data_IF_565987372258
#
_entry.id   IF_565987372258
#
_cell.length_a   1.000
_cell.length_b   1.000
_cell.length_c   1.000
_cell.angle_alpha   90.00
_cell.angle_beta   90.00
_cell.angle_gamma   90.00
#
_symmetry.space_group_name_H-M   'P 1'
#
loop_
_entity.id
_entity.type
_entity.pdbx_description
1 polymer ?
#
# COMPACT_ATOMS: atom_id res chain seq x y z
N UNK A 1 -12.76 -40.95 -72.92
CA UNK A 1 -12.83 -41.53 -71.43
C UNK A 1 -12.22 -40.70 -70.72
N UNK A 2 -12.62 -40.22 -69.51
CA UNK A 2 -11.45 -40.23 -68.58
C UNK A 2 -10.46 -39.68 -68.19
N UNK A 3 -10.33 -37.96 -67.95
CA UNK A 3 -9.87 -37.79 -66.43
C UNK A 3 -9.10 -38.22 -66.05
N UNK A 4 -8.03 -37.54 -65.10
CA UNK A 4 -7.30 -37.49 -64.05
C UNK A 4 -7.06 -35.89 -64.18
N UNK A 5 -7.47 -34.99 -63.19
CA UNK A 5 -7.08 -33.90 -62.11
C UNK A 5 -5.63 -34.28 -61.65
N UNK A 6 -4.42 -33.39 -61.86
CA UNK A 6 -3.18 -34.08 -60.82
C UNK A 6 -3.49 -32.14 -60.36
N UNK A 7 -4.14 -32.32 -59.14
CA UNK A 7 -4.15 -31.13 -58.25
C UNK A 7 -2.97 -30.98 -57.21
N UNK A 8 -1.83 -30.05 -57.50
CA UNK A 8 -0.88 -29.49 -56.95
C UNK A 8 -1.47 -29.14 -55.15
N UNK A 9 -1.02 -30.07 -54.70
CA UNK A 9 -1.31 -29.14 -53.17
C UNK A 9 -0.45 -28.81 -52.90
N UNK A 10 -0.94 -27.50 -52.32
CA UNK A 10 0.11 -26.53 -52.13
C UNK A 10 -0.02 -26.20 -50.67
N UNK A 11 0.84 -26.85 -49.62
CA UNK A 11 0.93 -27.27 -48.14
C UNK A 11 1.34 -25.59 -47.99
N UNK A 12 0.57 -24.74 -47.05
CA UNK A 12 1.09 -23.12 -46.54
C UNK A 12 1.15 -24.00 -45.03
N UNK A 13 2.45 -24.12 -44.74
CA UNK A 13 2.82 -23.77 -43.25
C UNK A 13 3.13 -22.91 -42.95
N UNK A 14 1.59 -22.60 -41.84
CA UNK A 14 1.39 -21.41 -41.29
C UNK A 14 2.48 -21.73 -39.80
N UNK A 15 3.48 -20.94 -39.67
CA UNK A 15 4.87 -20.69 -38.11
C UNK A 15 3.58 -19.80 -37.50
N UNK A 16 2.55 -19.92 -36.44
CA UNK A 16 2.29 -19.58 -35.47
C UNK A 16 3.45 -19.25 -34.35
N UNK A 17 4.48 -18.13 -34.67
CA UNK A 17 5.35 -17.34 -33.59
C UNK A 17 4.33 -17.17 -32.24
N UNK A 18 4.07 -18.52 -31.54
CA UNK A 18 3.75 -17.51 -29.96
C UNK A 18 5.06 -17.27 -29.22
N UNK A 19 4.56 -15.78 -29.22
CA UNK A 19 5.12 -14.49 -28.60
C UNK A 19 4.98 -15.36 -26.68
N UNK A 20 5.79 -16.09 -26.61
CA UNK A 20 5.95 -16.07 -24.94
C UNK A 20 6.42 -15.19 -24.11
N UNK A 21 5.85 -14.26 -23.64
CA UNK A 21 6.06 -13.07 -22.85
C UNK A 21 7.11 -14.23 -21.85
N UNK A 22 8.25 -13.69 -21.63
CA UNK A 22 9.11 -14.10 -20.40
C UNK A 22 7.91 -14.30 -19.11
N UNK A 23 7.67 -15.12 -18.44
CA UNK A 23 6.96 -15.19 -17.53
C UNK A 23 8.43 -14.92 -16.12
N UNK A 24 8.44 -13.61 -15.99
CA UNK A 24 9.24 -13.50 -14.56
C UNK A 24 8.68 -14.15 -13.40
N UNK A 25 9.43 -15.36 -12.94
CA UNK A 25 9.45 -16.52 -11.74
C UNK A 25 8.67 -15.96 -10.81
N UNK A 26 7.45 -16.14 -10.19
CA UNK A 26 7.41 -15.69 -8.67
C UNK A 26 8.23 -15.72 -8.03
N UNK A 27 8.16 -15.03 -7.00
CA UNK A 27 9.14 -15.17 -5.63
C UNK A 27 8.67 -15.65 -4.76
N UNK A 28 9.80 -16.26 -3.55
CA UNK A 28 8.71 -16.74 -2.96
C UNK A 28 8.48 -15.66 -1.52
N UNK A 29 7.50 -15.55 -1.10
CA UNK A 29 7.22 -14.58 0.40
C UNK A 29 6.65 -15.45 1.19
N UNK A 30 6.91 -15.06 2.98
CA UNK A 30 6.24 -15.07 3.89
C UNK A 30 4.90 -14.09 3.92
N UNK A 31 3.60 -14.18 3.90
CA UNK A 31 2.86 -13.70 4.16
C UNK A 31 1.82 -13.89 5.73
N UNK A 32 2.01 -12.95 6.55
CA UNK A 32 1.37 -13.18 7.77
C UNK A 32 -0.09 -12.09 7.59
N UNK A 33 -1.42 -12.96 7.98
CA UNK A 33 -2.57 -12.62 7.54
C UNK A 33 -3.14 -12.47 8.76
N UNK A 34 -4.20 -11.35 9.22
CA UNK A 34 -4.41 -11.37 10.19
C UNK A 34 -6.14 -11.11 10.01
N UNK A 35 -7.52 -11.88 10.68
CA UNK A 35 -8.93 -12.26 10.47
C UNK A 35 -9.55 -11.63 11.42
N UNK A 36 -10.42 -11.09 11.59
CA UNK A 36 -11.65 -11.09 13.11
C UNK A 36 -12.12 -12.63 12.95
N UNK A 37 -12.18 -12.76 14.14
CA UNK A 37 -12.58 -14.35 14.60
C UNK A 37 -11.34 -14.80 15.17
N UNK A 38 -11.53 -16.28 15.16
CA UNK A 38 -10.52 -17.12 15.86
C UNK A 38 -10.31 -18.30 15.14
N UNK A 39 -11.17 -18.25 13.76
CA UNK A 39 -10.69 -19.22 12.66
C UNK A 39 -9.87 -19.23 11.22
N UNK A 40 -8.79 -18.06 11.31
CA UNK A 40 -8.54 -17.79 10.22
C UNK A 40 -9.27 -17.58 8.62
N UNK A 41 -10.66 -17.16 8.84
CA UNK A 41 -11.32 -17.26 7.71
C UNK A 41 -12.08 -15.89 7.76
N UNK A 42 -12.65 -16.05 6.34
CA UNK A 42 -13.31 -14.64 5.83
C UNK A 42 -12.28 -14.28 5.56
N UNK A 43 -12.92 -12.67 4.83
CA UNK A 43 -12.20 -11.53 4.56
C UNK A 43 -11.06 -10.94 5.75
N UNK A 44 -9.62 -11.26 5.33
CA UNK A 44 -8.70 -10.59 6.17
C UNK A 44 -8.52 -9.34 6.47
N UNK A 45 -8.60 -8.88 7.87
CA UNK A 45 -8.23 -7.18 7.56
C UNK A 45 -6.86 -6.43 7.19
N UNK A 46 -5.52 -7.96 7.19
CA UNK A 46 -4.61 -7.22 6.83
C UNK A 46 -4.17 -8.45 6.51
N UNK A 47 -3.47 -7.95 5.40
CA UNK A 47 -2.53 -8.91 4.76
C UNK A 47 -0.92 -8.57 4.32
N UNK A 48 0.07 -8.89 4.93
CA UNK A 48 1.93 -8.64 4.72
C UNK A 48 2.05 -9.79 4.06
N UNK A 49 3.14 -9.55 2.92
CA UNK A 49 4.07 -10.05 1.94
C UNK A 49 5.30 -9.51 2.04
N UNK A 50 6.20 -10.37 3.01
CA UNK A 50 7.49 -10.36 2.66
C UNK A 50 8.43 -11.32 2.18
N UNK A 51 9.73 -10.95 1.39
CA UNK A 51 9.99 -12.20 0.29
C UNK A 51 11.21 -12.61 1.63
N UNK A 52 10.76 -13.79 1.19
CA UNK A 52 11.02 -14.76 1.89
C UNK A 52 11.72 -16.23 1.52
N UNK A 53 12.92 -16.61 1.55
CA UNK A 53 13.63 -17.95 0.66
C UNK A 53 12.81 -19.23 1.76
N UNK A 54 13.08 -18.84 2.80
CA UNK A 54 13.26 -19.51 4.37
C UNK A 54 12.01 -19.60 5.08
N UNK A 55 10.94 -19.53 4.20
CA UNK A 55 9.63 -19.20 4.72
C UNK A 55 9.19 -20.18 5.61
N UNK A 56 8.83 -20.15 6.83
CA UNK A 56 8.23 -21.33 7.74
C UNK A 56 6.56 -20.82 8.24
N UNK A 57 5.92 -21.85 7.92
CA UNK A 57 4.26 -21.15 7.71
C UNK A 57 3.87 -21.53 9.43
N UNK A 58 3.40 -20.32 9.58
CA UNK A 58 2.77 -20.83 11.20
C UNK A 58 0.99 -21.03 11.29
N UNK A 59 1.09 -21.63 11.83
CA UNK A 59 -0.75 -22.14 12.36
C UNK A 59 -1.49 -21.43 12.63
N UNK A 60 -2.85 -21.22 12.21
CA UNK A 60 -3.70 -20.56 12.71
C UNK A 60 -3.71 -20.35 14.56
N UNK A 61 -3.83 -19.03 14.89
CA UNK A 61 -3.66 -18.84 16.40
C UNK A 61 -4.56 -17.25 16.61
N UNK A 62 -4.82 -17.37 17.86
CA UNK A 62 -6.29 -16.36 17.74
C UNK A 62 -5.62 -15.42 18.77
N UNK A 63 -5.68 -14.18 19.20
CA UNK A 63 -5.24 -13.34 20.09
C UNK A 63 -6.30 -12.43 20.31
N UNK A 64 -6.52 -11.66 21.48
CA UNK A 64 -7.55 -10.35 22.12
C UNK A 64 -7.14 -9.03 21.98
N UNK A 65 -7.34 -8.33 21.34
CA UNK A 65 -7.02 -7.32 21.19
C UNK A 65 -8.66 -6.07 21.53
N UNK A 66 -8.49 -5.21 22.48
CA UNK A 66 -9.20 -4.36 22.85
C UNK A 66 -10.63 -5.28 22.67
N UNK A 67 -10.60 -6.29 23.60
CA UNK A 67 -11.74 -7.23 23.59
C UNK A 67 -12.35 -8.10 22.52
N UNK A 68 -11.76 -7.50 21.47
CA UNK A 68 -12.02 -7.74 19.94
C UNK A 68 -11.14 -9.73 19.76
N UNK A 69 -12.04 -11.20 19.82
CA UNK A 69 -11.25 -11.90 19.28
C UNK A 69 -10.49 -11.34 17.66
N UNK A 70 -8.99 -12.04 17.83
CA UNK A 70 -8.43 -11.64 16.00
C UNK A 70 -7.72 -13.08 16.27
N UNK A 71 -7.29 -13.57 14.52
CA UNK A 71 -6.42 -14.09 14.55
C UNK A 71 -5.62 -14.10 13.37
N UNK A 72 -4.39 -14.93 13.63
CA UNK A 72 -2.85 -14.33 12.50
C UNK A 72 -2.99 -16.05 12.27
N UNK A 73 -2.25 -16.03 10.68
CA UNK A 73 -1.35 -17.27 10.17
C UNK A 73 -0.70 -17.09 9.24
N UNK A 74 0.48 -17.59 9.30
CA UNK A 74 1.72 -16.94 8.25
C UNK A 74 1.91 -17.99 6.85
N UNK A 75 1.35 -17.80 5.62
CA UNK A 75 1.58 -18.68 5.18
C UNK A 75 2.67 -18.91 4.11
N UNK A 76 2.91 -19.26 3.20
CA UNK A 76 4.40 -19.59 2.77
C UNK A 76 4.08 -19.48 0.55
N UNK A 77 4.33 -18.89 -0.19
CA UNK A 77 3.57 -18.49 -1.10
C UNK A 77 4.78 -18.29 -1.94
N UNK A 78 4.29 -18.62 -3.37
CA UNK A 78 5.04 -18.45 -4.49
C UNK A 78 3.82 -18.01 -5.18
N UNK A 79 3.88 -16.63 -5.76
CA UNK A 79 2.93 -16.18 -6.37
C UNK A 79 3.03 -14.84 -6.82
N UNK A 80 2.35 -13.97 -7.91
CA UNK A 80 2.35 -12.80 -7.93
C UNK A 80 1.82 -12.05 -6.64
N UNK A 81 1.96 -11.21 -6.30
CA UNK A 81 2.09 -10.70 -4.64
C UNK A 81 0.67 -9.83 -4.45
N UNK A 82 0.09 -9.06 -6.29
CA UNK A 82 -0.78 -8.18 -6.36
C UNK A 82 -1.89 -9.61 -6.32
N UNK A 83 -1.73 -10.56 -7.22
CA UNK A 83 -2.77 -11.12 -7.45
C UNK A 83 -3.24 -12.08 -6.42
N UNK A 84 -2.15 -12.66 -5.16
CA UNK A 84 -2.95 -13.49 -4.26
C UNK A 84 -3.40 -12.24 -3.25
N UNK A 85 -2.82 -11.34 -2.83
CA UNK A 85 -3.58 -10.04 -2.18
C UNK A 85 -5.35 -9.80 -2.50
N UNK A 86 -5.57 -9.55 -3.94
CA UNK A 86 -6.52 -9.63 -4.46
C UNK A 86 -7.66 -10.60 -4.45
N UNK A 87 -6.95 -11.77 -4.84
CA UNK A 87 -7.80 -13.37 -3.91
C UNK A 87 -8.26 -13.58 -2.56
N UNK A 88 -7.51 -12.63 -1.78
CA UNK A 88 -7.17 -13.21 -0.47
C UNK A 88 -8.46 -11.86 -0.02
N UNK A 89 -8.71 -10.81 -0.53
CA UNK A 89 -9.93 -10.02 -0.23
C UNK A 89 -11.33 -9.82 -0.83
N UNK A 90 -11.00 -10.72 -1.86
CA UNK A 90 -11.70 -11.67 -2.61
C UNK A 90 -13.22 -10.60 -2.94
N UNK A 91 -12.36 -9.72 -3.70
CA UNK A 91 -13.20 -8.51 -4.36
C UNK A 91 -13.77 -7.54 -3.34
N UNK A 92 -13.32 -7.70 -1.96
CA UNK A 92 -13.65 -6.43 -1.01
C UNK A 92 -12.53 -5.00 -1.35
N UNK A 93 -13.05 -3.97 -1.01
CA UNK A 93 -12.21 -2.76 -1.05
C UNK A 93 -10.75 -2.75 -0.25
N UNK A 94 -9.51 -2.73 -0.74
CA UNK A 94 -8.40 -2.81 -0.01
C UNK A 94 -7.39 -1.80 -0.21
N UNK A 95 -6.53 -0.93 0.82
CA UNK A 95 -5.49 -0.44 -0.13
C UNK A 95 -4.03 -1.30 0.42
N UNK A 96 -3.45 -1.26 -0.71
CA UNK A 96 -2.23 -2.00 -0.14
C UNK A 96 -0.85 -0.90 -0.80
N UNK A 97 0.25 -1.13 0.37
CA UNK A 97 1.28 -0.35 0.54
C UNK A 97 2.81 -1.25 -0.15
N UNK A 98 3.06 -1.22 -1.20
CA UNK A 98 4.47 -1.44 -0.90
C UNK A 98 5.14 -0.88 -0.79
N UNK A 99 6.61 -1.39 -0.15
CA UNK A 99 7.40 -0.31 0.80
C UNK A 99 9.09 -0.98 -0.32
N UNK A 100 9.38 0.13 -0.41
CA UNK A 100 10.90 0.03 -1.54
C UNK A 100 12.02 0.87 -1.22
N UNK A 101 12.87 0.56 -1.19
CA UNK A 101 14.59 1.13 -1.05
C UNK A 101 15.19 1.58 -1.82
N UNK A 102 15.91 2.29 -1.63
CA UNK A 102 16.58 3.64 -2.88
C UNK A 102 15.75 3.90 -4.17
N UNK A 103 14.55 4.72 -3.56
CA UNK A 103 14.14 5.77 -4.39
C UNK A 103 13.15 4.55 -5.17
N UNK A 104 12.08 3.77 -4.76
CA UNK A 104 11.12 2.98 -5.58
C UNK A 104 12.17 2.13 -6.25
N UNK A 105 13.35 1.98 -5.36
CA UNK A 105 14.20 1.12 -7.00
C UNK A 105 14.34 -1.27 -6.30
N UNK A 106 14.30 -1.00 -5.32
CA UNK A 106 14.31 -2.28 -4.26
C UNK A 106 13.16 -2.56 -3.71
N UNK A 107 12.34 -3.68 -4.04
CA UNK A 107 10.90 -4.07 -3.02
C UNK A 107 11.49 -4.55 -1.81
N UNK A 108 11.26 -4.26 -0.65
CA UNK A 108 11.45 -4.57 0.96
C UNK A 108 9.97 -5.18 1.41
N UNK A 109 8.64 -4.83 1.25
CA UNK A 109 7.74 -5.85 1.48
C UNK A 109 6.36 -5.12 1.08
N UNK A 110 5.40 -5.47 1.34
CA UNK A 110 4.18 -4.83 1.06
C UNK A 110 3.17 -5.33 2.49
N UNK A 111 2.15 -4.45 2.39
CA UNK A 111 0.98 -4.59 3.74
C UNK A 111 -0.48 -4.23 2.69
N UNK A 112 -1.54 -4.51 2.56
CA UNK A 112 -3.19 -4.30 2.27
C UNK A 112 -3.42 -4.32 3.49
N UNK A 113 -4.38 -3.61 3.36
CA UNK A 113 -5.32 -3.03 4.56
C UNK A 113 -6.73 -3.25 4.07
N UNK A 114 -7.52 -4.15 4.82
CA UNK A 114 -9.21 -3.73 4.36
C UNK A 114 -9.61 -2.60 4.77
N UNK A 115 -10.27 -1.60 3.53
CA UNK A 115 -10.92 -0.45 3.52
C UNK A 115 -11.93 -0.35 3.71
N UNK A 116 -12.23 -0.48 5.00
CA UNK A 116 -13.35 0.08 5.19
C UNK A 116 -14.00 1.11 5.68
N UNK A 117 -13.00 2.12 6.01
CA UNK A 117 -13.00 3.32 6.96
C UNK A 117 -13.16 3.21 7.99
N UNK A 118 -12.90 2.05 8.90
CA UNK A 118 -13.29 1.49 10.21
C UNK A 118 -11.90 1.53 10.78
N UNK A 119 -11.85 1.58 12.54
CA UNK A 119 -10.46 1.34 12.74
C UNK A 119 -10.58 -0.65 13.19
N UNK A 120 -9.42 -1.01 12.70
CA UNK A 120 -8.75 -2.49 12.88
C UNK A 120 -7.73 -2.43 13.21
N UNK A 121 -7.24 -4.05 14.01
CA UNK A 121 -5.91 -4.06 14.28
C UNK A 121 -4.69 -4.32 13.61
N UNK A 122 -3.62 -3.32 13.04
CA UNK A 122 -2.79 -3.59 12.67
C UNK A 122 -1.96 -4.69 12.86
N UNK A 123 -1.49 -5.04 13.97
CA UNK A 123 -0.63 -6.04 14.38
C UNK A 123 -0.60 -7.66 15.24
N UNK A 124 -0.32 -8.65 15.10
CA UNK A 124 -1.28 -9.32 16.18
C UNK A 124 -0.20 -9.74 17.63
N UNK A 125 0.39 -8.58 18.02
CA UNK A 125 0.57 -8.00 19.43
C UNK A 125 -0.67 -6.94 19.71
N UNK A 126 -1.34 -6.25 18.86
CA UNK A 126 -2.61 -5.57 19.53
C UNK A 126 -2.59 -4.00 19.78
N UNK A 127 -1.26 -4.16 19.28
CA UNK A 127 -0.40 -2.60 20.07
C UNK A 127 -1.07 -1.53 19.20
N UNK A 128 -1.23 -1.77 18.05
CA UNK A 128 -1.65 -0.75 16.84
C UNK A 128 -2.56 -0.94 15.94
N UNK A 129 -3.16 -0.05 15.54
CA UNK A 129 -4.57 0.11 14.78
C UNK A 129 -4.55 0.55 13.35
N UNK A 130 -5.12 0.60 12.08
CA UNK A 130 -5.22 1.53 11.47
C UNK A 130 -6.50 1.86 10.50
N UNK A 131 -6.69 2.92 9.84
CA UNK A 131 -7.39 2.93 9.20
C UNK A 131 -7.27 3.07 7.62
N UNK A 132 -8.45 2.21 6.89
CA UNK A 132 -7.96 2.49 5.37
C UNK A 132 -9.10 2.90 4.79
N UNK A 133 -9.22 3.71 3.23
CA UNK A 133 -10.07 3.97 2.45
C UNK A 133 -9.87 4.48 1.22
N UNK A 134 -10.82 3.96 0.54
CA UNK A 134 -10.64 4.07 -1.37
C UNK A 134 -11.21 5.37 -1.12
N UNK A 135 -11.38 6.21 -1.90
CA UNK A 135 -12.57 7.15 -2.04
C UNK A 135 -12.88 7.73 -3.36
N UNK A 136 -14.30 8.17 -3.06
CA UNK A 136 -15.06 8.18 -4.54
C UNK A 136 -13.63 8.52 -5.79
N UNK A 137 -13.08 9.18 -5.50
CA UNK A 137 -12.13 10.24 -6.32
C UNK A 137 -11.10 9.20 -7.07
N UNK A 138 -11.05 7.82 -6.32
CA UNK A 138 -9.92 7.16 -7.05
C UNK A 138 -8.57 7.54 -6.04
N UNK A 139 -8.97 8.43 -5.25
CA UNK A 139 -7.77 8.18 -4.36
C UNK A 139 -7.15 7.37 -3.40
N UNK A 140 -6.52 7.58 -2.06
CA UNK A 140 -6.90 6.35 -0.86
C UNK A 140 -6.14 7.38 0.40
N UNK A 141 -7.06 6.49 1.15
CA UNK A 141 -6.10 7.14 2.31
C UNK A 141 -6.07 5.58 3.40
N UNK A 142 -4.83 5.83 4.18
CA UNK A 142 -4.16 4.92 5.37
C UNK A 142 -3.36 5.81 6.32
N UNK A 143 -3.77 4.65 7.60
CA UNK A 143 -3.14 5.83 8.87
C UNK A 143 -3.16 4.73 9.58
N UNK A 144 -1.86 4.40 10.57
CA UNK A 144 -1.51 3.83 11.49
C UNK A 144 -1.63 4.54 13.01
N UNK A 145 -2.03 4.14 14.27
CA UNK A 145 -2.62 4.69 15.17
C UNK A 145 -2.20 4.14 16.33
N UNK A 146 -1.50 4.27 17.77
CA UNK A 146 -0.63 3.54 18.68
C UNK A 146 -2.19 3.22 19.30
N UNK A 147 -3.52 3.61 19.57
CA UNK A 147 -4.78 3.25 20.15
C UNK A 147 -6.06 2.45 19.28
N UNK A 148 -7.27 2.08 19.79
CA UNK A 148 -8.03 0.90 19.30
C UNK A 148 -9.24 2.32 19.21
N UNK A 149 -9.21 3.15 19.30
CA UNK A 149 -10.02 4.35 19.08
C UNK A 149 -9.50 4.87 17.80
N UNK A 150 -8.18 4.35 16.93
CA UNK A 150 -7.73 5.84 16.10
C UNK A 150 -7.92 6.86 16.21
N UNK A 151 -7.90 7.93 17.44
CA UNK A 151 -8.19 9.29 17.30
C UNK A 151 -7.11 10.27 17.20
N UNK A 152 -6.91 10.91 17.31
CA UNK A 152 -6.01 11.94 17.01
C UNK A 152 -4.95 11.74 15.44
N UNK A 153 -4.19 12.17 15.17
CA UNK A 153 -3.36 11.84 14.21
C UNK A 153 -2.53 10.71 14.25
N UNK A 154 -2.56 9.94 13.03
CA UNK A 154 -1.73 8.67 13.21
C UNK A 154 -0.12 9.03 13.18
N UNK A 155 0.42 8.00 13.86
CA UNK A 155 1.98 8.64 13.71
C UNK A 155 2.44 8.29 12.13
N UNK A 156 2.34 7.29 11.31
CA UNK A 156 2.14 7.08 10.17
C UNK A 156 1.29 6.90 8.91
N UNK A 157 1.24 7.48 8.11
CA UNK A 157 0.07 7.84 7.18
C UNK A 157 0.34 8.12 5.33
N UNK A 158 -0.47 7.56 4.66
CA UNK A 158 -0.73 7.99 3.28
C UNK A 158 -1.79 8.41 2.64
N UNK A 159 -1.29 9.55 1.93
CA UNK A 159 -2.60 10.28 1.67
C UNK A 159 -2.43 10.04 -0.32
N UNK A 160 -2.48 9.13 -0.95
CA UNK A 160 -2.04 9.42 -2.16
C UNK A 160 -3.21 10.05 -3.42
N UNK A 161 -2.90 11.03 -4.08
CA UNK A 161 -4.29 11.64 -5.13
C UNK A 161 -4.45 10.41 -5.88
N UNK A 162 -5.47 10.75 -6.68
CA UNK A 162 -6.24 9.54 -7.61
C UNK A 162 -4.95 9.29 -8.90
N UNK A 163 -4.14 10.44 -9.08
CA UNK A 163 -3.11 10.56 -10.02
C UNK A 163 -1.70 9.31 -9.98
N UNK A 164 -1.45 9.34 -8.44
CA UNK A 164 -0.73 8.81 -7.64
C UNK A 164 -0.58 7.30 -7.63
N UNK A 165 -2.34 7.03 -7.22
CA UNK A 165 -2.60 5.39 -7.01
C UNK A 165 -3.11 5.16 -8.80
N UNK A 166 -3.17 5.52 -9.93
CA UNK A 166 -3.56 5.16 -10.94
C UNK A 166 -2.54 5.18 -12.07
N UNK A 167 -1.45 5.72 -11.49
CA UNK A 167 -0.26 5.54 -11.98
C UNK A 167 1.00 4.56 -11.60
N UNK A 168 0.31 4.35 -10.97
CA UNK A 168 1.51 3.53 -9.70
C UNK A 168 2.71 4.12 -9.29
N UNK A 169 2.67 5.16 -9.54
CA UNK A 169 3.96 6.71 -8.95
C UNK A 169 4.39 6.48 -7.71
N UNK A 170 6.18 6.81 -7.42
CA UNK A 170 6.55 6.75 -6.19
C UNK A 170 6.08 7.59 -5.45
N UNK A 171 5.57 7.17 -4.61
CA UNK A 171 4.90 8.17 -3.44
C UNK A 171 6.06 8.48 -2.17
N UNK A 172 6.25 9.53 -2.00
CA UNK A 172 7.22 9.80 -0.83
C UNK A 172 8.65 9.27 -1.03
N UNK A 173 8.89 9.11 -2.37
CA UNK A 173 10.00 8.06 -2.59
C UNK A 173 10.01 6.89 -2.15
N UNK A 174 10.01 6.15 -1.39
CA UNK A 174 9.53 4.74 -0.73
C UNK A 174 8.35 3.76 -1.10
N UNK A 175 7.62 4.29 -1.77
CA UNK A 175 6.17 3.67 -1.37
C UNK A 175 5.67 3.63 -2.86
N UNK A 176 5.24 2.22 -3.07
CA UNK A 176 3.84 2.35 -4.41
C UNK A 176 2.35 1.80 -4.09
N UNK A 177 1.63 2.83 -4.05
CA UNK A 177 0.52 2.26 -3.29
C UNK A 177 -0.85 1.89 -4.64
N UNK A 178 -1.44 0.82 -3.83
CA UNK A 178 -2.52 0.06 -4.97
C UNK A 178 -3.70 0.60 -4.27
N UNK A 179 -4.99 0.66 -5.19
CA UNK A 179 -6.09 0.73 -4.33
C UNK A 179 -7.08 -0.18 -5.01
N UNK A 180 -7.79 -0.83 -4.75
CA UNK A 180 -9.05 -1.56 -5.35
C UNK A 180 -10.30 -1.52 -4.51
N UNK A 181 -11.49 -1.27 -5.55
CA UNK A 181 -12.39 -0.69 -5.09
C UNK A 181 -13.41 -2.19 -5.50
N UNK A 182 -14.49 -2.29 -4.12
CA UNK A 182 -15.00 -3.84 -4.69
C UNK A 182 -16.37 -3.14 -5.56
N UNK A 183 -16.45 -1.98 -5.86
CA UNK A 183 -17.29 -1.61 -6.90
C UNK A 183 -17.06 -2.13 -8.43
N UNK A 184 -15.80 -1.61 -8.22
CA UNK A 184 -15.24 -2.36 -9.94
C UNK A 184 -14.77 -4.12 -9.70
N UNK A 185 -15.94 -5.05 -10.35
CA UNK A 185 -16.14 -6.39 -10.22
C UNK A 185 -14.68 -6.27 -12.11
N UNK A 186 -13.76 -7.17 -11.53
CA UNK A 186 -12.80 -7.49 -12.76
C UNK A 186 -13.43 -7.90 -13.77
N UNK A 187 -14.40 -7.29 -14.49
CA UNK A 187 -15.00 -8.49 -15.50
C UNK A 187 -14.19 -8.87 -16.55
N UNK A 188 -13.56 -9.76 -16.45
CA UNK A 188 -12.35 -9.92 -17.76
C UNK A 188 -12.81 -10.47 -19.00
N UNK A 189 -12.95 -9.18 -19.54
CA UNK A 189 -13.16 -8.73 -20.94
C UNK A 189 -12.36 -9.26 -21.82
N UNK A 190 -12.63 -10.01 -22.67
CA UNK A 190 -12.49 -11.34 -23.85
C UNK A 190 -12.81 -10.27 -24.88
N UNK A 191 -11.41 -10.33 -25.37
CA UNK A 191 -11.21 -8.98 -26.60
C UNK A 191 -12.10 -9.44 -27.81
N UNK A 192 -13.30 -8.99 -27.95
CA UNK A 192 -14.01 -8.74 -28.86
C UNK A 192 -14.46 -7.59 -29.71
N UNK A 193 -13.38 -7.99 -31.00
CA UNK A 193 -13.96 -6.86 -31.98
C UNK A 193 -15.10 -5.96 -32.04
N UNK A 194 -14.51 -4.45 -32.26
CA UNK A 194 -15.31 -3.16 -32.99
C UNK A 194 -16.92 -3.21 -33.49
N UNK A 195 -17.81 -2.90 -33.20
CA UNK A 195 -18.85 -2.15 -34.11
C UNK A 195 -19.20 -0.70 -33.85
N UNK A 196 -19.05 0.07 -34.73
CA UNK A 196 -18.69 1.49 -34.40
C UNK A 196 -20.30 2.09 -34.73
N UNK A 197 -20.71 2.80 -33.13
CA UNK A 197 -21.78 4.09 -33.98
C UNK A 197 -21.66 5.38 -33.29
N UNK A 198 -21.55 6.20 -34.54
CA UNK A 198 -21.79 7.79 -34.04
C UNK A 198 -23.06 7.93 -33.59
N UNK A 199 -23.10 9.14 -32.57
CA UNK A 199 -24.19 9.82 -32.59
C UNK A 199 -23.71 11.19 -32.04
N UNK A 200 -23.87 12.23 -32.47
CA UNK A 200 -23.50 14.10 -31.74
C UNK A 200 -24.96 13.99 -31.04
N UNK A 201 -24.83 15.09 -29.89
CA UNK A 201 -25.99 16.39 -30.36
C UNK A 201 -25.25 17.04 -28.77
N UNK A 202 -24.75 17.99 -29.91
CA UNK A 202 -24.47 19.71 -29.36
C UNK A 202 -25.43 20.24 -28.50
N UNK A 203 -25.14 21.45 -27.58
CA UNK A 203 -26.24 22.40 -27.09
C UNK A 203 -24.96 23.55 -25.90
N UNK A 204 -24.90 24.48 -27.12
CA UNK A 204 -24.52 25.83 -26.87
C UNK A 204 -25.25 26.50 -25.70
N UNK A 205 -24.38 27.36 -24.45
CA UNK A 205 -24.90 29.02 -24.48
C UNK A 205 -24.58 29.63 -22.72
N UNK A 206 -24.34 30.36 -22.72
CA UNK A 206 -23.15 31.36 -22.80
C UNK A 206 -23.38 32.52 -21.94
N UNK A 207 -22.06 33.32 -21.42
CA UNK A 207 -22.50 34.51 -21.12
C UNK A 207 -22.24 34.94 -19.62
N UNK A 208 -20.96 35.96 -19.43
CA UNK A 208 -20.93 37.33 -18.80
C UNK A 208 -21.85 37.74 -17.25
N UNK A 209 -20.98 37.73 -16.38
CA UNK A 209 -21.33 39.26 -15.45
C UNK A 209 -20.31 39.20 -14.35
N UNK A 210 -19.30 39.86 -14.42
CA UNK A 210 -18.46 40.64 -13.11
C UNK A 210 -19.14 41.85 -13.13
N UNK A 211 -19.26 42.95 -11.83
CA UNK A 211 -18.17 43.78 -11.35
C UNK A 211 -18.21 43.69 -9.96
N UNK A 212 -16.88 43.92 -9.59
CA UNK A 212 -16.48 44.73 -8.13
C UNK A 212 -17.36 45.59 -7.19
N UNK A 213 -16.96 45.51 -6.25
CA UNK A 213 -16.98 47.05 -5.36
C UNK A 213 -15.90 46.54 -4.38
N UNK A 214 -15.48 47.76 -3.85
CA UNK A 214 -14.42 48.12 -3.30
C UNK A 214 -15.04 48.85 -1.60
N UNK A 215 -14.52 48.51 -0.35
CA UNK A 215 -14.69 49.65 0.61
C UNK A 215 -13.56 49.49 1.38
N UNK A 216 -12.57 50.67 1.82
CA UNK A 216 -11.65 51.09 3.00
C UNK A 216 -12.06 51.69 4.10
N UNK A 217 -11.29 51.76 5.04
CA UNK A 217 -10.95 52.83 5.90
C UNK A 217 -10.87 52.17 7.45
N UNK A 218 -9.94 52.59 7.93
CA UNK A 218 -9.15 53.29 8.74
C UNK A 218 -9.92 53.58 9.89
N UNK A 219 -9.28 53.65 10.98
CA UNK A 219 -7.76 53.61 11.64
C UNK A 219 -7.47 53.42 13.46
N UNK A 220 -6.53 53.74 13.97
CA UNK A 220 -5.85 53.69 15.00
C UNK A 220 -6.48 53.22 16.53
N UNK A 221 -5.54 52.82 17.25
CA UNK A 221 -5.35 52.83 18.87
C UNK A 221 -4.34 52.26 19.74
N UNK A 222 -3.37 53.56 20.12
CA UNK A 222 -2.01 52.53 20.65
C UNK A 222 -2.25 52.59 22.43
N UNK A 223 -1.86 51.19 23.07
CA UNK A 223 -0.99 51.37 24.63
C UNK A 223 -0.16 50.97 24.48
N UNK A 224 1.12 50.98 25.28
CA UNK A 224 2.02 51.06 25.46
C UNK A 224 2.20 50.40 26.65
N UNK A 225 2.64 49.34 27.26
CA UNK A 225 3.14 48.28 28.39
C UNK A 225 4.31 48.04 28.40
N UNK A 226 4.96 48.75 28.85
CA UNK A 226 6.73 48.19 28.75
C UNK A 226 6.98 47.47 30.49
N UNK A 227 7.48 46.25 30.02
CA UNK A 227 8.12 45.44 31.20
C UNK A 227 9.32 44.75 30.68
N UNK A 228 10.17 44.98 32.04
CA UNK A 228 11.53 45.14 31.49
C UNK A 228 12.29 43.08 30.96
N UNK A 229 13.07 43.18 30.33
CA UNK A 229 13.99 42.06 30.01
C UNK A 229 14.15 41.19 30.87
N UNK A 230 14.91 39.62 31.12
CA UNK A 230 16.59 39.37 30.74
C UNK A 230 17.13 38.83 29.32
N UNK A 231 17.63 38.92 29.04
CA UNK A 231 18.56 38.43 27.91
C UNK A 231 18.68 37.06 27.97
N UNK A 232 18.18 36.29 26.54
CA UNK A 232 17.68 35.21 26.13
C UNK A 232 18.87 35.07 25.77
N UNK A 233 20.10 34.04 26.34
CA UNK A 233 21.41 33.39 26.17
C UNK A 233 21.36 32.69 24.62
N UNK A 234 22.49 33.79 23.71
CA UNK A 234 22.19 32.40 22.52
C UNK A 234 22.96 31.59 22.31
N UNK A 235 22.38 30.57 22.67
CA UNK A 235 22.87 29.05 22.53
C UNK A 235 22.60 28.89 21.16
N UNK A 236 23.19 29.09 20.14
CA UNK A 236 22.26 28.68 18.87
C UNK A 236 23.13 27.64 18.52
N UNK A 237 22.01 26.34 18.49
CA UNK A 237 22.29 24.77 17.78
C UNK A 237 22.32 25.23 16.30
N UNK A 238 23.77 24.73 15.64
CA UNK A 238 23.42 25.18 14.29
C UNK A 238 22.67 23.72 13.38
N UNK A 239 21.64 24.19 13.16
CA UNK A 239 20.48 23.21 12.12
C UNK A 239 21.78 21.55 11.47
N UNK A 240 22.78 21.52 11.31
CA UNK A 240 22.90 20.49 11.25
C UNK A 240 23.39 19.84 12.33
N UNK A 241 23.77 20.14 13.37
CA UNK A 241 23.95 18.98 14.22
C UNK A 241 22.76 18.32 14.72
N UNK A 242 21.38 18.72 14.65
CA UNK A 242 20.62 18.20 14.87
C UNK A 242 20.01 16.72 13.65
N UNK A 243 20.22 17.04 12.47
CA UNK A 243 20.22 16.13 11.35
C UNK A 243 21.08 14.88 11.34
N UNK A 244 22.25 15.57 12.01
CA UNK A 244 23.64 14.33 11.83
C UNK A 244 22.94 13.59 13.53
N UNK A 245 22.53 14.31 14.29
CA UNK A 245 22.21 13.09 15.42
C UNK A 245 20.90 11.84 15.19
N UNK A 246 20.25 12.32 14.02
CA UNK A 246 18.75 11.85 13.94
C UNK A 246 19.38 10.62 13.07
N UNK A 247 20.09 11.16 12.16
CA UNK A 247 21.17 10.12 10.60
C UNK A 247 22.20 9.05 11.86
N UNK A 248 22.56 9.74 12.80
CA UNK A 248 23.35 8.47 13.56
C UNK A 248 22.86 7.64 14.33
N UNK A 249 21.64 8.03 15.17
CA UNK A 249 20.69 7.16 15.92
C UNK A 249 19.37 6.10 14.89
N UNK A 250 19.23 6.74 13.95
CA UNK A 250 18.90 5.63 13.02
C UNK A 250 20.04 4.49 12.75
N UNK A 251 20.95 4.55 12.15
CA UNK A 251 21.93 3.64 12.04
C UNK A 251 22.42 3.17 13.63
N UNK A 252 22.36 3.47 14.09
CA UNK A 252 22.71 2.73 15.80
C UNK A 252 21.69 2.25 15.80
N UNK A 253 20.57 2.15 15.75
CA UNK A 253 18.91 1.28 15.69
C UNK A 253 19.13 0.57 14.86
N UNK A 254 19.50 0.77 13.86
CA UNK A 254 19.81 0.01 12.57
C UNK A 254 20.62 -1.67 13.16
N UNK A 255 22.05 -0.63 13.50
CA UNK A 255 22.30 -1.89 13.73
C UNK A 255 22.84 -2.69 14.76
N UNK A 256 22.19 -1.82 15.95
CA UNK A 256 21.17 -2.64 17.07
C UNK A 256 20.56 -3.35 16.56
N UNK A 257 19.38 -3.71 15.87
CA UNK A 257 18.31 -4.66 15.40
C UNK A 257 18.74 -6.22 14.71
N UNK A 258 19.78 -5.35 13.62
CA UNK A 258 20.91 -5.92 13.20
C UNK A 258 21.25 -7.37 14.05
N UNK A 259 22.38 -7.04 14.94
CA UNK A 259 22.87 -7.42 15.95
C UNK A 259 21.77 -8.43 17.02
N UNK A 260 20.51 -7.83 17.27
CA UNK A 260 19.82 -8.27 17.89
C UNK A 260 18.94 -9.83 17.12
N UNK A 261 18.79 -9.43 15.70
CA UNK A 261 18.02 -10.61 14.74
C UNK A 261 19.15 -11.80 15.16
N UNK A 262 20.83 -11.27 14.74
CA UNK A 262 21.54 -12.33 14.52
C UNK A 262 21.84 -12.61 15.86
N UNK A 263 21.22 -12.41 16.82
CA UNK A 263 22.05 -12.64 18.21
C UNK A 263 20.84 -14.28 18.49
N UNK A 264 19.55 -13.56 18.12
CA UNK A 264 18.28 -14.25 18.49
C UNK A 264 18.67 -15.57 17.34
N UNK A 265 19.04 -15.58 16.35
CA UNK A 265 19.33 -16.53 15.37
C UNK A 265 20.16 -17.80 15.82
N UNK A 266 21.38 -16.91 16.32
CA UNK A 266 21.93 -17.65 17.27
C UNK A 266 21.53 -18.36 18.42
N UNK A 267 20.40 -17.83 19.29
CA UNK A 267 20.11 -18.08 19.87
C UNK A 267 18.81 -19.55 20.09
N UNK A 268 18.05 -19.06 18.88
CA UNK A 268 17.37 -20.30 18.00
C UNK A 268 17.97 -21.66 17.77
N UNK A 269 19.01 -21.09 17.00
CA UNK A 269 19.76 -22.55 16.75
C UNK A 269 20.43 -23.08 18.15
N UNK A 270 20.78 -22.24 18.80
CA UNK A 270 20.93 -22.91 20.16
C UNK A 270 19.88 -23.42 20.89
N UNK A 271 18.75 -23.21 21.11
CA UNK A 271 17.86 -23.67 21.47
C UNK A 271 17.60 -24.84 20.87
N UNK A 272 17.62 -25.27 19.29
CA UNK A 272 17.35 -26.40 18.56
C UNK A 272 17.60 -27.44 18.94
N UNK A 273 18.34 -27.98 20.46
CA UNK A 273 19.03 -29.35 21.08
C UNK A 273 17.42 -30.02 21.18
N UNK A 274 17.41 -30.81 20.50
CA UNK A 274 16.33 -31.87 20.67
C UNK A 274 15.23 -31.69 20.54
N UNK A 275 14.18 -31.62 19.76
CA UNK A 275 12.83 -32.49 19.67
C UNK A 275 13.53 -33.57 18.32
#
# INVERSE_FOLDING_TARGET
MSLTFQSKALVTVLVVIAASTPSVPAEPFASTIIYTGKDCSGTPVLVSAVGSVDCEAVECVFFIADSVTYSSETTCERADRHAYVADMFAGSSYVMIETYSKLCTYFSGAVAFLATGECKVYDDQGDNYFIAEVNEDGSASQGIYNDSSCSGSPFLGYEPDNETVSSHSCYNNYSVIYASDASTSVSVSTRSTSSSSRSFASSDRDSVGKPSSSFTSDDAGWNEIVVVTPAESSGGVNTGAIVGILVAYVILCVAACILCMDRMERFIRRLGLRR
#
